data_IF_350526475089
#
_entry.id   IF_350526475089
#
_cell.length_a   1.000
_cell.length_b   1.000
_cell.length_c   1.000
_cell.angle_alpha   90.00
_cell.angle_beta   90.00
_cell.angle_gamma   90.00
#
_symmetry.space_group_name_H-M   'P 1'
#
loop_
_entity.id
_entity.type
_entity.pdbx_description
1 polymer ?
#
# COMPACT_ATOMS: atom_id res chain seq x y z
N UNK A 1 14.28 -6.92 0.94
CA UNK A 1 13.34 -8.38 1.30
C UNK A 1 12.09 -7.37 1.05
N UNK A 2 11.57 -5.97 1.26
CA UNK A 2 10.23 -5.44 0.50
C UNK A 2 10.10 -5.33 -0.80
N UNK A 3 11.31 -5.28 -1.58
CA UNK A 3 11.60 -5.21 -3.22
C UNK A 3 11.13 -6.39 -3.73
N UNK A 4 11.74 -7.85 -2.83
CA UNK A 4 10.92 -8.90 -3.64
C UNK A 4 9.38 -8.94 -3.64
N UNK A 5 8.49 -8.23 -2.49
CA UNK A 5 7.18 -8.19 -2.61
C UNK A 5 7.19 -7.49 -3.29
N UNK A 6 7.40 -6.35 -3.77
CA UNK A 6 7.10 -5.71 -5.14
C UNK A 6 7.09 -6.27 -6.33
N UNK A 7 7.99 -6.98 -6.43
CA UNK A 7 8.63 -7.81 -7.60
C UNK A 7 7.13 -8.57 -7.61
N UNK A 8 6.67 -9.69 -7.06
CA UNK A 8 5.54 -10.17 -6.56
C UNK A 8 4.38 -10.39 -7.18
N UNK A 9 4.29 -8.81 -6.64
CA UNK A 9 2.91 -8.17 -6.62
C UNK A 9 2.81 -7.66 -8.15
N UNK A 10 4.06 -7.33 -8.74
CA UNK A 10 3.94 -6.65 -9.99
C UNK A 10 3.67 -7.67 -11.20
N UNK A 11 4.38 -9.07 -10.78
CA UNK A 11 4.56 -10.21 -11.77
C UNK A 11 3.34 -11.26 -11.82
N UNK A 12 3.00 -11.29 -10.81
CA UNK A 12 1.70 -12.16 -10.47
C UNK A 12 0.18 -11.99 -10.65
N UNK A 13 -0.58 -13.04 -11.77
CA UNK A 13 -1.53 -13.23 -11.64
C UNK A 13 -2.34 -13.60 -10.92
N UNK A 14 -2.06 -14.25 -9.54
CA UNK A 14 -2.72 -15.38 -8.28
C UNK A 14 -2.79 -13.93 -7.20
N UNK A 15 -4.57 -14.31 -7.03
CA UNK A 15 -4.95 -13.08 -5.99
C UNK A 15 -4.11 -13.99 -4.40
N UNK A 16 -4.06 -15.42 -4.35
CA UNK A 16 -3.33 -15.76 -3.52
C UNK A 16 -2.24 -15.73 -2.97
N UNK A 17 -1.46 -15.46 -3.53
CA UNK A 17 -0.08 -14.86 -3.95
C UNK A 17 0.41 -13.25 -3.68
N UNK A 18 -0.75 -12.47 -3.64
CA UNK A 18 -0.72 -11.16 -3.92
C UNK A 18 -0.75 -11.56 -2.30
N UNK A 19 -2.11 -12.12 -1.91
CA UNK A 19 -2.53 -11.67 -0.23
C UNK A 19 -0.57 -12.22 0.54
N UNK A 20 -0.88 -13.38 0.14
CA UNK A 20 0.62 -13.56 0.85
C UNK A 20 1.59 -12.66 0.95
N UNK A 21 1.68 -11.86 -0.22
CA UNK A 21 3.17 -11.10 -0.33
C UNK A 21 2.73 -10.07 0.53
N UNK A 22 1.14 -9.45 0.33
CA UNK A 22 0.67 -8.13 1.13
C UNK A 22 0.98 -8.86 2.92
N UNK A 23 0.42 -9.67 3.34
CA UNK A 23 0.87 -10.24 4.71
C UNK A 23 2.03 -9.94 5.30
N UNK A 24 2.83 -10.77 4.37
CA UNK A 24 4.75 -10.49 4.98
C UNK A 24 4.97 -8.83 4.73
N UNK A 25 4.47 -8.00 4.10
CA UNK A 25 4.95 -6.71 3.89
C UNK A 25 4.06 -5.69 5.22
N UNK A 26 2.85 -6.36 5.73
CA UNK A 26 1.98 -5.85 6.65
C UNK A 26 2.85 -6.27 8.06
N UNK A 27 3.50 -7.38 8.18
CA UNK A 27 4.75 -8.04 9.36
C UNK A 27 5.55 -6.79 9.37
N UNK A 28 6.46 -6.37 8.20
CA UNK A 28 7.47 -5.49 7.90
C UNK A 28 7.06 -4.03 9.04
N UNK A 29 6.22 -3.84 8.44
CA UNK A 29 5.19 -2.31 8.67
C UNK A 29 5.00 -2.13 10.10
N UNK A 30 4.54 -3.22 10.39
CA UNK A 30 3.78 -3.59 12.02
C UNK A 30 4.57 -3.52 12.96
N UNK A 31 5.59 -4.36 13.00
CA UNK A 31 6.95 -4.50 13.42
C UNK A 31 8.53 -4.38 13.28
N UNK A 32 8.67 -3.58 12.20
CA UNK A 32 10.28 -3.51 12.04
C UNK A 32 9.89 -1.27 11.07
N UNK A 33 8.88 -1.04 10.67
CA UNK A 33 9.23 0.20 10.17
C UNK A 33 10.42 1.16 10.88
N UNK A 34 10.17 1.55 11.65
CA UNK A 34 11.11 2.54 12.64
C UNK A 34 12.53 1.55 12.38
N UNK A 35 12.81 0.74 12.22
CA UNK A 35 14.07 0.15 11.83
C UNK A 35 14.58 0.22 10.51
N UNK A 36 13.69 0.59 9.38
CA UNK A 36 13.90 0.89 8.20
C UNK A 36 14.25 1.88 7.43
N UNK A 37 15.31 2.24 6.78
CA UNK A 37 16.22 3.44 5.89
C UNK A 37 14.79 4.17 5.57
N UNK A 38 14.75 5.19 5.72
CA UNK A 38 13.76 6.51 5.24
C UNK A 38 13.41 6.39 3.78
N UNK A 39 14.16 5.91 3.00
CA UNK A 39 14.24 5.61 1.70
C UNK A 39 13.37 4.31 1.48
N UNK A 40 13.38 3.08 2.02
CA UNK A 40 12.87 2.03 2.46
C UNK A 40 11.24 2.72 2.10
N UNK A 41 10.90 3.25 3.54
CA UNK A 41 9.53 3.69 4.14
C UNK A 41 8.60 4.51 2.80
N UNK A 42 9.56 5.27 2.23
CA UNK A 42 8.85 6.23 1.18
C UNK A 42 8.54 5.33 -0.41
N UNK A 43 9.56 4.00 -0.48
CA UNK A 43 8.93 3.90 -1.24
C UNK A 43 7.99 2.37 -1.08
N UNK A 44 8.01 1.82 -0.11
CA UNK A 44 6.97 0.97 0.09
C UNK A 44 5.71 2.08 0.32
N UNK A 45 5.90 3.04 0.45
CA UNK A 45 4.60 4.01 0.97
C UNK A 45 4.07 4.44 -0.49
N UNK A 46 4.93 5.15 -1.37
CA UNK A 46 4.46 5.29 -2.50
C UNK A 46 3.77 3.94 -3.57
N UNK A 47 4.71 2.83 -3.51
CA UNK A 47 4.26 2.07 -4.29
C UNK A 47 2.77 1.51 -3.98
N UNK A 48 2.42 1.05 -2.57
CA UNK A 48 1.15 0.79 -2.02
C UNK A 48 0.04 1.75 -2.64
N UNK A 49 0.80 3.43 -2.54
CA UNK A 49 -0.18 4.59 -3.19
C UNK A 49 -0.43 4.04 -4.18
N UNK A 50 0.51 3.92 -5.34
CA UNK A 50 0.30 4.25 -6.78
C UNK A 50 -0.94 2.58 -7.19
N UNK A 51 -0.37 1.47 -6.11
CA UNK A 51 -1.62 0.23 -6.63
C UNK A 51 -2.34 1.12 -6.52
N UNK A 52 -3.42 0.88 -5.36
CA UNK A 52 -3.83 1.81 -4.92
C UNK A 52 -5.23 2.41 -5.52
N UNK A 53 -4.31 3.92 -6.30
CA UNK A 53 -4.76 4.52 -7.26
C UNK A 53 -5.16 3.48 -8.47
N UNK A 54 -4.23 3.09 -9.21
CA UNK A 54 -4.13 2.22 -10.18
C UNK A 54 -6.01 1.34 -10.41
N UNK A 55 -5.55 0.59 -9.15
CA UNK A 55 -7.04 -0.48 -8.88
C UNK A 55 -8.51 0.36 -9.05
N UNK A 56 -8.17 1.32 -8.21
CA UNK A 56 -9.89 2.48 -8.06
C UNK A 56 -10.09 3.60 -9.24
N UNK A 57 -9.23 3.51 -10.61
CA UNK A 57 -8.78 4.49 -11.50
C UNK A 57 -10.08 3.44 -12.39
N UNK A 58 -10.07 1.98 -11.99
CA UNK A 58 -11.08 1.45 -12.80
C UNK A 58 -12.47 0.25 -12.39
N UNK A 59 -13.28 1.03 -12.63
CA UNK A 59 -14.70 0.43 -11.84
C UNK A 59 -15.04 -0.91 -12.14
N UNK A 60 -15.04 -1.43 -12.88
CA UNK A 60 -14.50 -3.13 -13.63
C UNK A 60 -13.40 -3.77 -12.66
N UNK A 61 -12.36 -3.26 -12.60
CA UNK A 61 -11.31 -3.74 -11.61
C UNK A 61 -10.93 -3.94 -10.11
N UNK A 62 -12.33 -2.89 -9.82
CA UNK A 62 -11.93 -2.23 -8.56
C UNK A 62 -13.08 -3.39 -8.04
N UNK A 63 -14.25 -3.42 -8.79
CA UNK A 63 -15.24 -4.72 -8.16
C UNK A 63 -14.60 -6.38 -8.32
N UNK A 64 -14.05 -6.53 -9.16
CA UNK A 64 -13.05 -8.09 -9.34
C UNK A 64 -12.20 -8.10 -8.15
N UNK A 65 -11.46 -7.22 -7.91
CA UNK A 65 -10.50 -7.10 -6.89
C UNK A 65 -11.28 -6.27 -5.52
N UNK A 66 -12.09 -6.30 -5.56
CA UNK A 66 -12.63 -5.60 -3.31
C UNK A 66 -11.99 -6.30 -2.25
N UNK A 67 -11.53 -7.49 -2.39
CA UNK A 67 -10.81 -8.07 -1.61
C UNK A 67 -9.85 -7.77 -1.36
N UNK A 68 -8.54 -7.09 -2.43
CA UNK A 68 -7.59 -6.84 -2.62
C UNK A 68 -7.56 -5.68 -2.35
N UNK A 69 -8.21 -4.77 -2.89
CA UNK A 69 -8.26 -2.98 -2.39
C UNK A 69 -8.46 -2.77 -0.84
N UNK A 70 -9.39 -3.77 -0.53
CA UNK A 70 -9.26 -3.64 1.03
C UNK A 70 -7.97 -4.09 1.56
N UNK A 71 -7.36 -5.40 1.53
CA UNK A 71 -6.34 -5.49 2.28
C UNK A 71 -5.09 -4.69 1.99
N UNK A 72 -5.29 -3.83 0.59
CA UNK A 72 -4.04 -2.88 0.60
C UNK A 72 -4.23 -1.77 1.41
N UNK A 73 -5.49 -0.76 1.58
CA UNK A 73 -6.17 -0.15 2.19
C UNK A 73 -5.59 -0.10 4.10
N UNK A 74 -5.86 -1.69 4.66
CA UNK A 74 -5.58 -1.95 5.63
C UNK A 74 -4.02 -1.71 5.67
N UNK A 75 -2.95 -1.73 4.80
CA UNK A 75 -1.82 -1.58 4.84
C UNK A 75 -1.20 -0.27 5.15
N UNK A 76 -1.85 0.56 4.07
CA UNK A 76 -1.69 2.25 4.01
C UNK A 76 -2.29 2.30 5.53
N UNK A 77 -3.35 2.18 6.03
CA UNK A 77 -3.87 2.54 7.61
C UNK A 77 -2.56 1.99 7.98
N UNK A 78 -2.29 1.23 8.16
CA UNK A 78 -0.76 0.42 9.02
C UNK A 78 0.52 1.59 8.77
N UNK A 79 0.56 1.80 7.24
CA UNK A 79 1.99 2.92 7.55
C UNK A 79 1.76 3.98 7.62
N UNK A 80 -0.14 4.65 8.17
CA UNK A 80 -0.26 6.03 8.61
C UNK A 80 0.01 6.21 10.08
N UNK A 81 -0.43 5.14 10.32
CA UNK A 81 0.03 4.52 11.92
C UNK A 81 1.21 5.27 12.48
N UNK A 82 2.32 4.66 11.36
CA UNK A 82 3.88 5.40 11.78
C UNK A 82 4.35 6.45 11.31
N UNK A 83 3.37 6.76 10.19
CA UNK A 83 4.45 8.39 9.64
C UNK A 83 2.71 9.29 9.55
N UNK A 84 1.97 9.47 10.00
CA UNK A 84 0.81 10.11 10.10
C UNK A 84 0.58 10.55 11.75
N UNK A 85 0.55 12.05 12.08
CA UNK A 85 0.76 13.52 11.38
C UNK A 85 2.05 13.92 11.47
N UNK A 86 2.94 13.09 12.13
CA UNK A 86 4.20 13.76 12.07
C UNK A 86 4.84 14.30 10.83
N UNK A 87 5.09 12.99 10.00
CA UNK A 87 6.23 12.79 9.36
C UNK A 87 5.46 12.95 7.34
N UNK A 88 3.87 12.84 7.55
CA UNK A 88 3.26 12.84 6.26
C UNK A 88 1.78 13.67 6.57
N UNK A 89 1.99 15.01 6.62
CA UNK A 89 1.35 15.77 6.76
C UNK A 89 0.06 16.06 5.65
N UNK A 90 0.71 16.43 4.65
CA UNK A 90 -0.16 16.33 3.39
C UNK A 90 -1.04 15.23 2.88
N UNK A 91 -1.15 13.47 3.83
CA UNK A 91 -2.13 12.85 3.43
C UNK A 91 -3.52 12.86 2.95
N UNK A 92 -3.88 13.67 4.47
CA UNK A 92 -5.16 13.84 4.10
C UNK A 92 -6.22 15.10 3.16
N UNK A 93 -5.13 16.33 2.77
CA UNK A 93 -4.77 16.83 1.67
C UNK A 93 -5.29 16.68 0.42
N UNK A 94 -4.31 15.51 0.61
CA UNK A 94 -4.34 14.75 -0.80
C UNK A 94 -5.18 13.74 -0.80
N UNK A 95 -5.60 13.07 -0.27
CA UNK A 95 -6.55 12.14 -0.36
C UNK A 95 -8.21 12.81 -0.62
N UNK A 96 -8.64 14.19 -0.20
CA UNK A 96 -9.50 14.70 -0.46
C UNK A 96 -9.21 15.01 -1.70
N UNK A 97 -8.12 15.81 -2.10
CA UNK A 97 -8.23 16.05 -3.77
C UNK A 97 -8.33 14.55 -4.89
N UNK A 98 -7.46 13.53 -4.32
CA UNK A 98 -8.21 12.32 -4.91
C UNK A 98 -9.10 11.71 -5.44
N UNK A 99 -10.07 12.14 -3.92
CA UNK A 99 -11.46 11.71 -4.14
C UNK A 99 -12.67 12.86 -4.77
N UNK A 100 -11.92 14.15 -5.16
CA UNK A 100 -12.80 14.72 -6.06
C UNK A 100 -13.07 14.58 -7.42
N UNK A 101 -11.86 13.72 -8.25
CA UNK A 101 -11.44 13.38 -9.32
C UNK A 101 -12.15 12.18 -9.90
#
# INVERSE_FOLDING_TARGET
MWLQVMHILQNTQNLNTKFFALQVLEGVIKYRWNALPAEQRDGMKNFISDIIVHLSSNEASFRAERLYVSKLNIILVQILKHEWPARWRSFIPDLVSAAKT
#
